data_IF_346317714579
#
_entry.id   IF_346317714579
#
_cell.length_a   1.000
_cell.length_b   1.000
_cell.length_c   1.000
_cell.angle_alpha   90.00
_cell.angle_beta   90.00
_cell.angle_gamma   90.00
#
_symmetry.space_group_name_H-M   'P 1'
#
loop_
_entity.id
_entity.type
_entity.pdbx_description
1 polymer ?
#
# COMPACT_ATOMS: atom_id res chain seq x y z
N UNK A 1 48.15 -24.31 44.15
CA UNK A 1 48.04 -22.47 43.00
C UNK A 1 46.92 -23.27 42.01
N UNK A 2 46.21 -24.35 41.97
CA UNK A 2 45.47 -24.49 41.38
C UNK A 2 43.93 -24.30 40.88
N UNK A 3 43.50 -23.67 41.79
CA UNK A 3 41.83 -22.87 42.20
C UNK A 3 41.72 -21.68 41.27
N UNK A 4 42.50 -21.20 40.69
CA UNK A 4 42.43 -19.66 40.18
C UNK A 4 41.92 -19.22 39.08
N UNK A 5 42.45 -20.42 38.33
CA UNK A 5 42.55 -20.46 36.60
C UNK A 5 41.48 -20.97 36.41
N UNK A 6 40.65 -21.65 36.73
CA UNK A 6 39.13 -21.92 36.13
C UNK A 6 37.99 -21.34 36.40
N UNK A 7 37.77 -19.75 37.38
CA UNK A 7 37.26 -19.04 37.00
C UNK A 7 37.40 -17.90 36.45
N UNK A 8 38.61 -17.77 35.82
CA UNK A 8 38.69 -17.21 34.47
C UNK A 8 38.52 -17.57 33.16
N UNK A 9 37.78 -18.89 32.94
CA UNK A 9 37.21 -19.02 31.53
C UNK A 9 35.98 -18.69 31.57
N UNK A 10 34.87 -18.59 32.95
CA UNK A 10 33.71 -18.36 32.52
C UNK A 10 33.46 -16.78 32.74
N UNK A 11 34.44 -16.09 32.60
CA UNK A 11 34.10 -14.66 32.56
C UNK A 11 34.22 -13.98 31.54
N UNK A 12 34.83 -14.86 30.24
CA UNK A 12 35.03 -14.39 28.87
C UNK A 12 33.54 -15.07 28.36
N UNK A 13 32.19 -15.80 29.03
CA UNK A 13 31.42 -15.99 28.24
C UNK A 13 30.22 -15.22 28.40
N UNK A 14 30.97 -14.00 29.34
CA UNK A 14 29.57 -13.07 29.36
C UNK A 14 29.18 -11.43 28.28
N UNK A 15 30.41 -11.79 27.70
CA UNK A 15 30.77 -10.30 26.84
C UNK A 15 29.93 -11.06 25.22
N UNK A 16 29.38 -11.86 24.99
CA UNK A 16 28.77 -12.00 23.73
C UNK A 16 26.83 -11.30 23.63
N UNK A 17 26.83 -10.51 24.54
CA UNK A 17 25.88 -9.72 24.16
C UNK A 17 26.16 -9.67 22.45
N UNK A 18 25.67 -10.38 21.47
CA UNK A 18 25.76 -10.12 20.64
C UNK A 18 24.52 -8.79 20.00
N UNK A 19 24.67 -8.11 19.22
CA UNK A 19 24.18 -6.87 18.91
C UNK A 19 22.76 -7.38 18.38
N UNK A 20 21.96 -7.27 19.32
CA UNK A 20 20.29 -7.17 19.02
C UNK A 20 20.02 -5.52 18.30
N UNK A 21 20.67 -5.73 16.94
CA UNK A 21 20.13 -5.00 16.16
C UNK A 21 18.62 -5.18 16.01
N UNK A 22 17.93 -4.51 17.12
CA UNK A 22 16.25 -4.61 16.62
C UNK A 22 16.00 -3.32 15.65
N UNK A 23 15.60 -4.93 14.44
CA UNK A 23 15.44 -4.29 12.96
C UNK A 23 14.41 -3.47 12.80
N UNK A 24 14.25 -1.75 13.41
CA UNK A 24 13.44 -0.93 13.76
C UNK A 24 12.51 -0.82 12.15
N UNK A 25 11.30 -1.29 11.87
CA UNK A 25 10.39 -1.16 10.83
C UNK A 25 10.43 0.42 10.65
N UNK A 26 10.91 1.23 9.16
CA UNK A 26 10.98 2.17 8.96
C UNK A 26 9.70 2.35 8.13
N UNK A 27 9.01 3.34 8.69
CA UNK A 27 7.59 3.72 7.64
C UNK A 27 8.30 5.20 6.67
N UNK A 28 8.07 5.05 5.59
CA UNK A 28 7.71 6.13 4.85
C UNK A 28 7.09 6.55 4.08
N UNK A 29 6.47 7.65 4.01
CA UNK A 29 5.11 8.52 3.30
C UNK A 29 5.25 8.52 2.08
N UNK A 30 4.33 7.81 1.05
CA UNK A 30 4.49 7.49 0.14
C UNK A 30 3.36 8.18 -0.81
N UNK A 31 2.89 9.11 -0.55
CA UNK A 31 2.04 10.40 -1.21
C UNK A 31 1.85 10.84 -2.37
N UNK A 32 3.31 11.77 -1.97
CA UNK A 32 3.70 12.21 -3.60
C UNK A 32 3.68 11.80 -4.65
N UNK A 33 4.09 12.50 -5.86
CA UNK A 33 4.45 12.06 -7.12
C UNK A 33 3.51 11.21 -7.58
N UNK A 34 2.16 10.74 -7.38
CA UNK A 34 1.30 10.14 -8.29
C UNK A 34 0.69 10.61 -9.53
N UNK A 35 0.50 9.54 -10.37
CA UNK A 35 -0.30 9.88 -11.60
C UNK A 35 -1.99 9.05 -11.45
N UNK A 36 -2.85 10.03 -11.97
CA UNK A 36 -3.91 9.64 -11.99
C UNK A 36 -4.53 9.73 -13.25
N UNK A 37 -5.62 8.56 -13.30
CA UNK A 37 -6.88 9.18 -14.76
C UNK A 37 -8.07 8.33 -14.18
N UNK A 38 -9.07 8.66 -15.48
CA UNK A 38 -10.31 7.53 -14.75
C UNK A 38 -10.21 7.13 -15.99
N UNK A 39 -10.55 5.89 -16.64
CA UNK A 39 -11.00 4.82 -17.17
C UNK A 39 -12.19 5.59 -18.57
N UNK A 40 -12.05 6.38 -18.61
CA UNK A 40 -12.76 7.55 -19.78
C UNK A 40 -12.15 7.54 -20.76
N UNK A 41 -13.14 7.71 -21.84
CA UNK A 41 -12.74 8.34 -23.22
C UNK A 41 -11.95 9.46 -23.27
N UNK A 42 -10.20 9.43 -23.89
CA UNK A 42 -9.56 10.84 -24.10
C UNK A 42 -9.37 11.22 -22.53
N UNK A 43 -9.38 10.23 -22.09
CA UNK A 43 -8.47 10.63 -19.86
C UNK A 43 -7.36 10.86 -20.44
N UNK A 44 -6.49 11.98 -19.90
CA UNK A 44 -4.73 12.22 -19.49
C UNK A 44 -4.64 11.68 -17.98
N UNK A 45 -3.19 11.28 -18.37
CA UNK A 45 -2.62 11.73 -17.03
C UNK A 45 -1.98 12.81 -16.20
N UNK A 46 -3.11 12.75 -14.83
CA UNK A 46 -2.46 13.81 -13.76
C UNK A 46 -1.59 13.79 -12.92
N UNK A 47 -0.63 14.86 -12.70
CA UNK A 47 0.09 14.11 -11.17
C UNK A 47 -0.67 15.32 -9.97
N UNK A 48 -0.82 14.26 -9.07
CA UNK A 48 -1.78 14.14 -7.74
C UNK A 48 -0.86 13.67 -6.56
N UNK A 49 -1.31 14.56 -5.32
CA UNK A 49 -0.66 14.00 -4.09
C UNK A 49 -1.98 12.93 -3.27
N UNK A 50 -1.55 11.91 -2.97
CA UNK A 50 -2.69 11.60 -2.25
C UNK A 50 -2.94 11.79 -0.28
N UNK A 51 -3.98 12.00 0.04
CA UNK A 51 -4.90 11.41 -0.32
C UNK A 51 -6.08 11.84 -1.03
N UNK A 52 -6.45 11.14 -1.95
CA UNK A 52 -7.62 11.52 -3.71
C UNK A 52 -8.32 11.12 -3.73
N UNK A 53 -9.65 11.15 -4.91
CA UNK A 53 -10.69 10.85 -4.62
C UNK A 53 -10.69 11.42 -6.48
N UNK A 54 -11.07 10.19 -7.07
CA UNK A 54 -11.70 10.31 -8.46
C UNK A 54 -12.40 11.32 -9.16
N UNK A 55 -13.45 11.61 -8.09
CA UNK A 55 -13.88 13.43 -8.35
C UNK A 55 -14.13 13.85 -7.15
N UNK A 56 -14.07 15.36 -7.08
CA UNK A 56 -14.31 16.12 -6.18
C UNK A 56 -16.32 16.60 -6.27
N UNK A 57 -16.52 15.89 -5.81
CA UNK A 57 -18.24 16.05 -5.97
C UNK A 57 -19.02 17.45 -5.41
N UNK A 58 -19.70 18.02 -5.67
CA UNK A 58 -20.43 18.96 -4.65
C UNK A 58 -20.82 18.69 -3.77
N UNK A 59 -20.97 20.27 -2.52
CA UNK A 59 -21.86 19.66 -1.45
C UNK A 59 -23.09 18.41 -1.40
N UNK A 60 -24.38 19.02 -2.42
CA UNK A 60 -25.48 17.98 -2.61
C UNK A 60 -24.97 17.22 -3.77
N UNK A 61 -24.53 15.85 -3.79
CA UNK A 61 -24.46 15.27 -5.03
C UNK A 61 -25.89 14.22 -5.02
N UNK A 62 -26.40 14.51 -6.61
CA UNK A 62 -27.44 13.76 -6.95
C UNK A 62 -26.76 12.59 -7.83
N UNK A 63 -25.84 12.77 -7.96
CA UNK A 63 -25.20 11.96 -9.49
C UNK A 63 -23.41 11.69 -8.81
N UNK A 64 -23.06 11.13 -7.87
CA UNK A 64 -21.60 10.78 -7.49
C UNK A 64 -21.08 10.09 -8.96
N UNK A 65 -19.88 10.40 -9.22
CA UNK A 65 -19.14 9.45 -10.26
C UNK A 65 -19.09 8.26 -9.61
N UNK A 66 -19.39 6.66 -10.30
CA UNK A 66 -19.01 5.45 -10.23
C UNK A 66 -18.49 4.97 -11.58
N UNK A 67 -16.80 3.90 -10.89
CA UNK A 67 -16.78 3.79 -12.40
C UNK A 67 -15.15 3.34 -11.98
N UNK A 68 -14.55 3.01 -12.81
CA UNK A 68 -13.21 2.55 -13.06
C UNK A 68 -12.04 3.88 -13.29
N UNK A 69 -10.45 3.91 -12.03
CA UNK A 69 -10.14 4.61 -12.59
C UNK A 69 -8.20 4.07 -12.30
N UNK A 70 -7.49 4.49 -12.50
CA UNK A 70 -6.08 4.19 -12.16
C UNK A 70 -5.35 5.07 -11.73
N UNK A 71 -4.48 4.99 -10.57
CA UNK A 71 -3.26 5.25 -9.97
C UNK A 71 -1.96 4.88 -10.63
N UNK A 72 -0.76 5.62 -10.49
CA UNK A 72 0.40 4.78 -10.90
C UNK A 72 1.37 5.61 -10.49
N UNK A 73 2.78 5.67 -9.95
CA UNK A 73 4.10 6.10 -8.99
C UNK A 73 4.78 5.16 -10.01
N UNK A 74 6.00 5.95 -10.64
CA UNK A 74 7.40 5.16 -10.27
C UNK A 74 8.13 5.52 -8.56
N UNK A 75 9.03 4.23 -8.70
CA UNK A 75 9.69 4.47 -6.95
C UNK A 75 10.99 3.72 -7.38
N UNK A 76 12.33 3.97 -6.56
CA UNK A 76 13.37 3.69 -5.99
C UNK A 76 12.91 3.19 -4.14
N UNK A 77 13.45 1.64 -4.19
CA UNK A 77 13.44 1.25 -2.64
C UNK A 77 14.70 0.72 -2.60
N UNK A 78 15.57 1.07 -1.80
CA UNK A 78 16.95 -0.38 -1.74
C UNK A 78 16.43 -1.43 -0.79
N UNK A 79 16.49 -1.99 -2.06
CA UNK A 79 15.84 -3.62 -1.71
C UNK A 79 17.34 -4.49 -0.92
N UNK A 80 17.48 -5.30 0.22
CA UNK A 80 18.26 -6.25 0.53
C UNK A 80 17.42 -7.39 0.77
N UNK A 81 18.15 -8.56 0.70
CA UNK A 81 17.99 -10.03 0.64
C UNK A 81 17.10 -10.01 1.63
N UNK A 82 17.89 -9.88 2.86
CA UNK A 82 17.12 -9.77 4.11
C UNK A 82 16.60 -8.57 4.68
N UNK A 83 15.43 -8.16 3.67
CA UNK A 83 14.10 -6.97 4.24
C UNK A 83 13.49 -7.20 3.40
N UNK A 84 11.77 -7.35 4.26
CA UNK A 84 10.74 -7.03 3.69
C UNK A 84 10.40 -5.86 3.32
N UNK A 85 9.39 -6.02 2.45
CA UNK A 85 9.04 -4.33 2.21
C UNK A 85 7.96 -4.60 1.95
N UNK A 86 6.96 -3.79 2.30
CA UNK A 86 5.59 -3.45 2.34
C UNK A 86 5.26 -2.54 1.27
N UNK A 87 3.74 -2.61 0.81
CA UNK A 87 2.81 -1.24 0.99
C UNK A 87 1.73 -1.65 1.89
N UNK A 88 1.72 -0.52 2.17
CA UNK A 88 0.27 -0.40 3.26
C UNK A 88 -0.95 0.75 2.78
N UNK A 89 -2.03 0.25 2.84
CA UNK A 89 -3.11 0.77 2.19
C UNK A 89 -3.80 1.27 3.12
N UNK A 90 -4.21 2.39 3.78
CA UNK A 90 -4.98 2.83 4.82
C UNK A 90 -6.30 2.84 4.39
N UNK A 91 -7.03 3.07 3.20
CA UNK A 91 -8.04 2.75 2.64
C UNK A 91 -8.03 2.87 1.03
N UNK A 92 -8.55 1.75 0.40
CA UNK A 92 -8.95 2.35 -1.37
C UNK A 92 -10.45 2.27 -1.42
N UNK A 93 -11.12 2.38 -2.43
CA UNK A 93 -12.89 2.42 -2.59
C UNK A 93 -13.37 2.63 -3.83
N UNK A 94 -13.37 1.36 -3.99
CA UNK A 94 -14.24 0.24 -3.51
C UNK A 94 -13.28 -1.17 -3.04
N UNK A 95 -12.83 -1.29 -4.98
CA UNK A 95 -12.29 -2.53 -5.15
C UNK A 95 -10.85 -2.01 -5.58
N UNK A 96 -9.56 -2.82 -5.11
CA UNK A 96 -8.10 -2.41 -5.64
C UNK A 96 -7.52 -3.56 -6.27
N UNK A 97 -7.13 -3.39 -7.32
CA UNK A 97 -6.01 -4.16 -8.03
C UNK A 97 -4.81 -3.68 -7.53
N UNK A 98 -3.86 -3.93 -7.09
CA UNK A 98 -2.38 -3.58 -7.59
C UNK A 98 -1.68 -4.30 -8.05
N UNK A 99 -0.49 -3.67 -9.14
CA UNK A 99 0.56 -4.61 -9.74
C UNK A 99 1.77 -3.90 -9.11
N UNK A 100 2.83 -4.29 -9.66
CA UNK A 100 4.20 -3.80 -9.32
C UNK A 100 4.61 -4.26 -10.69
N UNK A 101 5.59 -3.87 -11.26
CA UNK A 101 5.88 -4.17 -12.24
C UNK A 101 5.33 -5.07 -13.57
N UNK A 102 4.10 -4.28 -13.68
CA UNK A 102 2.94 -4.98 -14.44
C UNK A 102 2.66 -6.72 -13.98
N UNK A 103 3.23 -6.74 -12.54
CA UNK A 103 2.34 -8.54 -12.24
C UNK A 103 1.18 -7.81 -11.11
N UNK A 104 0.10 -8.54 -11.46
CA UNK A 104 -1.10 -8.26 -10.05
C UNK A 104 -0.16 -8.73 -9.30
N UNK A 105 -0.08 -8.42 -8.11
CA UNK A 105 0.40 -8.30 -6.93
C UNK A 105 -1.34 -8.80 -5.59
N UNK A 106 -1.89 -8.32 -5.53
CA UNK A 106 -3.15 -8.38 -4.95
C UNK A 106 -4.98 -7.74 -5.84
N UNK A 107 -5.78 -8.22 -4.92
CA UNK A 107 -6.90 -7.83 -5.27
C UNK A 107 -7.56 -7.90 -3.86
N UNK A 108 -7.70 -6.37 -3.70
CA UNK A 108 -8.60 -5.82 -2.02
C UNK A 108 -10.14 -5.56 -2.73
N UNK A 109 -11.22 -6.13 -2.00
CA UNK A 109 -13.04 -5.68 -2.34
C UNK A 109 -13.01 -4.89 -0.71
N UNK A 110 -13.81 -3.62 -0.22
CA UNK A 110 -14.10 -3.33 0.51
C UNK A 110 -13.20 -2.17 0.57
N UNK A 111 -13.15 -1.13 1.16
CA UNK A 111 -12.70 0.52 0.78
C UNK A 111 -12.63 1.13 2.21
N UNK A 112 -13.22 0.27 3.59
CA UNK A 112 -12.95 1.06 4.56
C UNK A 112 -11.95 0.53 5.65
N UNK A 113 -11.15 -0.75 5.21
CA UNK A 113 -10.57 -1.32 5.99
C UNK A 113 -8.76 -1.07 5.35
N UNK A 114 -8.23 -1.00 6.12
CA UNK A 114 -6.91 -0.99 6.07
C UNK A 114 -6.20 -2.49 5.16
N UNK A 115 -5.37 -2.48 4.25
CA UNK A 115 -4.52 -3.79 3.85
C UNK A 115 -3.37 -3.59 3.60
N UNK A 116 -2.73 -4.71 3.06
CA UNK A 116 -0.91 -4.81 3.41
C UNK A 116 -0.69 -5.63 2.31
N UNK A 117 0.47 -5.32 1.43
CA UNK A 117 1.07 -6.31 0.43
C UNK A 117 2.58 -7.02 0.64
N UNK A 118 2.92 -7.61 0.70
CA UNK A 118 4.34 -8.00 0.68
C UNK A 118 4.65 -7.54 -1.17
N UNK A 119 5.27 -6.83 -1.36
CA UNK A 119 5.93 -6.60 -2.67
C UNK A 119 7.14 -7.46 -2.93
N UNK A 120 8.14 -7.27 -2.12
CA UNK A 120 9.90 -8.03 -1.64
C UNK A 120 9.70 -8.50 -2.81
N UNK A 121 8.78 -9.80 -3.49
CA UNK A 121 9.41 -10.30 -4.38
C UNK A 121 9.25 -10.28 -6.16
N UNK A 122 8.75 -8.81 -5.66
CA UNK A 122 8.56 -8.26 -7.32
C UNK A 122 9.21 -6.78 -7.64
N UNK A 123 10.24 -6.66 -6.45
CA UNK A 123 10.86 -5.66 -6.49
C UNK A 123 12.64 -5.88 -7.41
N UNK A 124 12.21 -4.26 -8.55
CA UNK A 124 13.61 -4.67 -8.91
C UNK A 124 14.52 -4.23 -7.69
N UNK A 125 16.32 -4.04 -8.22
CA UNK A 125 17.16 -3.28 -7.69
C UNK A 125 17.22 -2.05 -8.36
N UNK A 126 16.88 -1.29 -9.36
CA UNK A 126 16.24 -0.24 -10.09
C UNK A 126 15.01 0.02 -10.14
N UNK A 127 14.28 0.76 -10.76
CA UNK A 127 13.11 1.86 -10.68
C UNK A 127 12.44 0.71 -10.54
N UNK A 128 11.34 0.81 -10.14
CA UNK A 128 9.96 -0.04 -10.38
C UNK A 128 8.56 0.59 -10.22
N UNK A 129 7.74 0.08 -10.38
CA UNK A 129 6.27 0.68 -11.06
C UNK A 129 5.39 0.13 -10.31
N UNK A 130 4.71 0.90 -9.27
CA UNK A 130 3.65 0.43 -8.75
C UNK A 130 2.20 1.28 -9.90
N UNK A 131 1.30 0.15 -10.20
CA UNK A 131 -0.24 0.85 -10.82
C UNK A 131 -1.58 0.24 -9.81
N UNK A 132 -2.30 1.04 -9.56
CA UNK A 132 -3.37 1.05 -8.96
C UNK A 132 -4.91 0.98 -9.45
N UNK A 133 -5.45 -0.01 -9.69
CA UNK A 133 -6.52 -0.04 -10.59
C UNK A 133 -7.99 0.03 -9.43
N UNK A 134 -8.64 0.89 -9.54
CA UNK A 134 -10.04 1.33 -8.58
C UNK A 134 -10.93 1.14 -9.06
N UNK A 135 -11.92 0.83 -8.78
CA UNK A 135 -13.31 0.70 -8.99
C UNK A 135 -14.71 0.71 -7.76
N UNK A 136 -15.43 1.76 -8.30
CA UNK A 136 -16.10 2.30 -6.72
C UNK A 136 -17.71 1.85 -7.81
N UNK A 137 -18.26 1.47 -8.44
CA UNK A 137 -19.38 0.51 -8.90
C UNK A 137 -20.18 -0.38 -8.04
N UNK A 138 -21.12 -0.35 -7.98
CA UNK A 138 -21.86 -1.12 -7.59
C UNK A 138 -21.37 -2.67 -7.31
N UNK A 139 -21.53 -2.84 -6.32
CA UNK A 139 -20.99 -4.76 -5.93
C UNK A 139 -21.66 -5.24 -4.59
N UNK A 140 -22.41 -6.18 -4.96
CA UNK A 140 -23.07 -7.16 -3.57
C UNK A 140 -22.10 -7.41 -2.98
N UNK A 141 -21.03 -8.14 -3.41
CA UNK A 141 -20.32 -9.18 -3.18
C UNK A 141 -19.10 -8.93 -1.74
N UNK A 142 -19.16 -7.82 -1.49
CA UNK A 142 -18.23 -6.79 0.13
C UNK A 142 -19.19 -5.91 0.72
N UNK A 143 -19.07 -5.86 1.75
CA UNK A 143 -19.71 -4.78 2.45
C UNK A 143 -19.50 -3.15 1.74
N UNK A 144 -20.65 -2.47 1.71
CA UNK A 144 -22.10 -2.31 2.45
C UNK A 144 -22.72 -3.45 1.82
N UNK A 145 -22.26 -3.80 0.14
CA UNK A 145 -23.11 -4.32 -0.29
C UNK A 145 -24.36 -3.96 -0.92
N UNK A 146 -24.51 -2.66 -1.35
CA UNK A 146 -26.07 -2.02 -1.75
C UNK A 146 -25.97 -1.07 -2.63
N UNK A 147 -26.73 -0.85 -3.91
CA UNK A 147 -26.03 0.09 -4.56
C UNK A 147 -26.20 1.97 -3.91
N UNK A 148 -25.79 2.20 -4.68
CA UNK A 148 -25.31 3.73 -4.30
C UNK A 148 -26.64 4.16 -4.13
N UNK A 149 -27.82 4.08 -5.03
CA UNK A 149 -29.11 4.91 -4.78
C UNK A 149 -29.53 4.34 -3.51
N UNK A 150 -29.66 3.28 -2.87
CA UNK A 150 -29.99 2.72 -1.64
C UNK A 150 -29.55 3.29 -0.72
N UNK A 151 -28.58 4.03 -0.31
CA UNK A 151 -27.08 4.70 0.64
C UNK A 151 -28.11 6.36 1.01
N UNK A 152 -27.74 6.59 2.64
CA UNK A 152 -27.40 7.97 2.88
C UNK A 152 -26.33 8.45 2.65
N UNK A 153 -25.23 7.86 2.05
CA UNK A 153 -23.80 8.33 2.09
C UNK A 153 -23.23 7.74 0.79
N UNK A 154 -21.93 8.63 0.18
CA UNK A 154 -21.82 8.04 -1.02
C UNK A 154 -20.38 7.09 -1.10
N UNK A 155 -20.31 6.66 -2.26
CA UNK A 155 -18.92 5.54 -2.42
C UNK A 155 -17.89 6.30 -2.99
N UNK A 156 -17.37 7.09 -2.42
CA UNK A 156 -16.41 8.05 -3.33
C UNK A 156 -15.24 7.05 -3.78
N UNK A 157 -14.91 7.27 -4.93
CA UNK A 157 -13.90 6.39 -6.04
C UNK A 157 -12.26 6.68 -5.50
N UNK A 158 -11.37 5.88 -4.81
CA UNK A 158 -9.94 6.61 -4.80
C UNK A 158 -9.20 5.48 -3.80
#
# INVERSE_FOLDING_TARGET
>A
MKFILKYLFFLVFLFSIGNINSQSRTKVNFGSDWEFKREEANANWEKITIPHTAKIEPLVVNDQFQGTCWYQKKFRVAHSKNKKIFLYFEGVMQEADVWINDQKVTNHKGGYLPFTVDVSPFLKSKENTIKVKVNNEDNSEFLPGKPLKDLDFNYYGG
#
